data_IF_713845461377
#
_entry.id   IF_713845461377
#
_cell.length_a   1.000
_cell.length_b   1.000
_cell.length_c   1.000
_cell.angle_alpha   90.00
_cell.angle_beta   90.00
_cell.angle_gamma   90.00
#
_symmetry.space_group_name_H-M   'P 1'
#
loop_
_entity.id
_entity.type
_entity.pdbx_description
1 polymer ?
#
# COMPACT_ATOMS: atom_id res chain seq x y z
N UNK A 1 62.07 43.53 -2.02
CA UNK A 1 61.52 42.44 -0.79
C UNK A 1 60.17 42.90 -0.44
N UNK A 2 59.47 42.10 0.40
CA UNK A 2 58.25 41.66 0.66
C UNK A 2 56.69 42.94 0.89
N UNK A 3 56.07 42.51 0.53
CA UNK A 3 54.72 43.23 -0.22
C UNK A 3 53.23 43.16 0.89
N UNK A 4 52.01 43.53 0.32
CA UNK A 4 51.39 44.26 1.41
C UNK A 4 49.68 43.77 1.61
N UNK A 5 48.85 43.84 2.15
CA UNK A 5 47.43 43.93 1.68
C UNK A 5 46.35 44.98 2.39
N UNK A 6 45.19 45.17 2.61
CA UNK A 6 44.09 44.95 1.82
C UNK A 6 42.75 45.74 2.09
N UNK A 7 41.74 45.75 0.99
CA UNK A 7 40.33 45.97 1.82
C UNK A 7 39.60 45.94 0.73
N UNK A 8 38.44 45.35 0.81
CA UNK A 8 37.09 44.64 0.25
C UNK A 8 36.57 45.13 -0.77
N UNK A 9 35.47 44.83 -1.70
CA UNK A 9 34.00 45.26 -1.56
C UNK A 9 33.41 44.42 -2.58
N UNK A 10 32.45 43.63 -2.49
CA UNK A 10 30.93 43.02 -3.18
C UNK A 10 30.72 43.02 -4.33
N UNK A 11 29.49 41.86 -4.57
CA UNK A 11 28.83 41.81 -5.75
C UNK A 11 27.54 40.83 -5.85
N UNK A 12 26.52 40.94 -6.18
CA UNK A 12 25.29 40.27 -6.23
C UNK A 12 25.43 38.97 -7.47
N UNK A 13 24.88 37.94 -7.16
CA UNK A 13 25.05 37.23 -8.64
C UNK A 13 24.04 36.40 -8.24
N UNK A 14 23.35 36.29 -9.29
CA UNK A 14 21.88 36.11 -10.20
C UNK A 14 21.88 34.36 -10.28
N UNK A 15 21.56 33.78 -10.43
CA UNK A 15 20.69 32.26 -10.93
C UNK A 15 21.56 31.89 -12.27
N UNK A 16 21.96 30.71 -12.12
CA UNK A 16 21.93 29.75 -13.24
C UNK A 16 21.13 28.64 -13.72
N UNK A 17 20.24 28.36 -14.50
CA UNK A 17 19.36 27.12 -14.79
C UNK A 17 20.27 26.91 -16.64
N UNK A 18 21.76 26.09 -16.43
CA UNK A 18 21.89 26.02 -17.52
C UNK A 18 21.80 24.72 -17.81
N UNK A 19 21.01 24.71 -19.08
CA UNK A 19 21.02 23.01 -20.10
C UNK A 19 22.22 22.82 -20.23
N UNK A 20 22.33 21.09 -20.36
CA UNK A 20 23.42 20.58 -20.64
C UNK A 20 22.54 19.49 -22.02
N UNK A 21 24.12 19.55 -22.73
CA UNK A 21 23.96 19.51 -23.99
C UNK A 21 23.64 17.58 -24.40
N UNK A 22 22.71 17.40 -25.32
CA UNK A 22 22.77 15.76 -25.93
C UNK A 22 23.69 15.09 -26.66
N UNK A 23 24.66 14.08 -26.23
CA UNK A 23 25.37 13.32 -26.73
C UNK A 23 24.74 11.97 -27.81
N UNK A 24 25.36 12.37 -29.06
CA UNK A 24 24.56 11.19 -29.56
C UNK A 24 25.44 9.86 -29.52
N UNK A 25 24.84 8.78 -30.21
CA UNK A 25 25.85 6.99 -30.20
C UNK A 25 26.39 7.30 -31.16
N UNK A 26 27.08 5.89 -30.89
CA UNK A 26 26.42 4.87 -31.69
C UNK A 26 27.14 3.16 -31.29
N UNK A 27 26.14 2.33 -31.16
CA UNK A 27 26.60 0.99 -32.05
C UNK A 27 26.78 -0.04 -31.09
N UNK A 28 25.43 -0.95 -31.48
CA UNK A 28 25.64 -2.87 -30.88
C UNK A 28 25.03 -3.47 -32.38
N UNK A 29 26.18 -4.61 -32.85
CA UNK A 29 25.21 -5.23 -33.65
C UNK A 29 24.67 -6.23 -33.20
N UNK A 30 23.76 -7.12 -33.39
CA UNK A 30 22.91 -8.15 -33.08
C UNK A 30 23.54 -9.79 -32.78
N UNK A 31 22.57 -9.99 -31.49
CA UNK A 31 23.29 -10.98 -31.09
C UNK A 31 21.75 -12.33 -31.88
N UNK A 32 22.02 -13.09 -32.33
CA UNK A 32 21.84 -14.16 -33.27
C UNK A 32 20.35 -15.13 -31.91
N UNK A 33 19.41 -14.91 -32.25
CA UNK A 33 18.62 -16.13 -31.20
C UNK A 33 18.29 -17.19 -31.96
N UNK A 34 19.13 -18.35 -31.35
CA UNK A 34 18.56 -20.19 -32.52
C UNK A 34 17.38 -20.54 -31.93
N UNK A 35 16.98 -20.85 -32.82
CA UNK A 35 15.63 -21.51 -32.68
C UNK A 35 15.47 -22.74 -32.09
N UNK A 36 14.80 -23.23 -31.19
CA UNK A 36 14.52 -24.83 -30.80
C UNK A 36 12.57 -25.44 -30.87
N UNK A 37 12.67 -25.91 -32.00
CA UNK A 37 11.52 -26.73 -32.80
C UNK A 37 11.79 -27.39 -31.86
N UNK A 38 11.17 -28.48 -31.39
CA UNK A 38 10.40 -29.89 -31.12
C UNK A 38 8.79 -29.86 -30.45
N UNK A 39 8.04 -30.82 -31.19
CA UNK A 39 7.57 -32.12 -30.82
C UNK A 39 6.49 -32.02 -29.58
N UNK A 40 5.46 -32.12 -29.78
CA UNK A 40 4.32 -32.32 -30.69
C UNK A 40 4.29 -34.06 -29.98
N UNK A 41 2.95 -34.20 -28.91
CA UNK A 41 2.89 -35.62 -28.21
C UNK A 41 1.20 -35.36 -27.50
N UNK A 42 0.45 -35.89 -28.70
CA UNK A 42 -0.95 -36.02 -28.20
C UNK A 42 -0.92 -36.90 -27.29
N UNK A 43 -2.15 -37.24 -26.63
CA UNK A 43 -2.64 -38.37 -25.83
C UNK A 43 -3.85 -38.46 -25.04
N UNK A 44 -4.62 -38.48 -25.77
CA UNK A 44 -6.77 -39.21 -25.73
C UNK A 44 -6.02 -39.10 -23.69
N UNK A 45 -7.58 -38.31 -24.09
CA UNK A 45 -8.90 -39.08 -23.34
C UNK A 45 -9.03 -40.61 -22.23
N UNK A 46 -9.46 -40.55 -20.81
CA UNK A 46 -10.22 -41.18 -20.37
C UNK A 46 -10.99 -40.58 -19.23
N UNK A 47 -12.48 -40.70 -19.52
CA UNK A 47 -13.40 -40.88 -18.26
C UNK A 47 -13.08 -41.79 -17.78
N UNK A 48 -13.92 -41.84 -16.38
CA UNK A 48 -15.63 -42.73 -16.19
C UNK A 48 -15.84 -42.43 -15.37
N UNK A 49 -17.58 -41.92 -15.09
CA UNK A 49 -18.39 -42.16 -14.65
C UNK A 49 -18.97 -42.29 -13.44
N UNK A 50 -19.65 -41.70 -12.71
CA UNK A 50 -20.61 -41.73 -11.94
C UNK A 50 -21.20 -43.05 -10.94
N UNK A 51 -21.38 -42.79 -9.66
CA UNK A 51 -21.66 -43.68 -8.56
C UNK A 51 -22.97 -42.68 -7.56
N UNK A 52 -23.75 -42.96 -7.92
CA UNK A 52 -24.93 -42.27 -6.99
C UNK A 52 -25.44 -43.04 -5.67
N UNK A 53 -25.49 -42.80 -4.17
CA UNK A 53 -25.86 -42.93 -3.18
C UNK A 53 -26.90 -42.16 -2.58
N UNK A 54 -28.11 -42.29 -2.97
CA UNK A 54 -28.89 -41.64 -1.88
C UNK A 54 -29.10 -42.53 -0.32
N UNK A 55 -29.60 -42.19 0.76
CA UNK A 55 -30.26 -42.34 1.95
C UNK A 55 -30.79 -41.39 2.94
N UNK A 56 -31.74 -40.61 2.70
CA UNK A 56 -33.20 -41.18 3.63
C UNK A 56 -32.37 -39.84 5.24
N UNK A 57 -33.54 -38.93 5.50
CA UNK A 57 -34.15 -38.82 6.75
C UNK A 57 -33.83 -38.79 7.53
N UNK A 58 -33.85 -37.45 8.40
CA UNK A 58 -35.04 -37.13 10.06
C UNK A 58 -34.41 -35.50 10.04
N UNK A 59 -35.77 -34.68 10.53
CA UNK A 59 -36.67 -34.89 11.26
C UNK A 59 -36.71 -33.23 11.55
N UNK A 60 -37.74 -32.60 11.98
CA UNK A 60 -38.27 -30.86 12.40
C UNK A 60 -37.88 -31.25 13.87
N UNK A 61 -37.55 -29.97 14.13
CA UNK A 61 -37.85 -29.54 15.56
C UNK A 61 -37.38 -28.12 15.32
N UNK A 62 -38.42 -27.10 15.19
CA UNK A 62 -38.35 -25.84 15.57
C UNK A 62 -38.22 -25.23 16.61
N UNK A 63 -37.37 -24.32 17.18
CA UNK A 63 -37.43 -23.58 18.24
C UNK A 63 -37.03 -22.29 18.39
N UNK A 64 -37.50 -21.68 19.09
CA UNK A 64 -37.97 -19.91 19.11
C UNK A 64 -36.48 -19.76 19.85
N UNK A 65 -35.93 -18.67 19.57
CA UNK A 65 -34.92 -17.85 20.73
C UNK A 65 -35.10 -16.86 21.32
N UNK A 66 -34.99 -16.46 22.44
CA UNK A 66 -35.32 -15.37 23.12
C UNK A 66 -34.19 -14.49 22.67
N UNK A 67 -34.88 -13.23 23.07
CA UNK A 67 -34.00 -11.73 22.97
C UNK A 67 -33.04 -11.53 23.61
N UNK A 68 -31.83 -10.50 23.45
CA UNK A 68 -31.32 -10.06 24.23
C UNK A 68 -30.52 -10.55 24.51
N UNK A 69 -28.78 -10.29 23.76
CA UNK A 69 -27.20 -10.46 24.26
C UNK A 69 -26.41 -9.59 24.11
N UNK A 70 -25.68 -9.27 24.97
CA UNK A 70 -24.63 -8.23 24.93
C UNK A 70 -23.76 -8.89 24.23
N UNK A 71 -22.63 -7.84 23.12
CA UNK A 71 -21.57 -8.50 22.63
C UNK A 71 -20.49 -8.33 23.66
N UNK A 72 -20.37 -9.42 24.35
CA UNK A 72 -18.73 -10.10 25.26
C UNK A 72 -17.79 -10.41 23.97
N UNK A 73 -16.80 -9.48 23.70
CA UNK A 73 -15.59 -10.09 22.92
C UNK A 73 -14.81 -11.56 24.22
N UNK A 74 -15.03 -12.27 23.67
CA UNK A 74 -14.22 -13.44 24.35
C UNK A 74 -12.21 -13.40 23.91
N UNK A 75 -11.71 -12.99 24.62
CA UNK A 75 -9.96 -13.25 24.20
C UNK A 75 -10.05 -14.48 24.74
N UNK A 76 -9.46 -15.75 23.77
CA UNK A 76 -9.02 -17.01 23.70
C UNK A 76 -7.58 -16.99 23.91
N UNK A 77 -7.38 -17.60 25.45
CA UNK A 77 -6.47 -17.69 26.16
C UNK A 77 -6.12 -19.72 25.61
N UNK A 78 -4.67 -19.16 24.32
CA UNK A 78 -4.16 -20.39 24.36
C UNK A 78 -2.80 -20.62 24.56
N UNK A 79 -2.58 -21.45 25.66
CA UNK A 79 -1.30 -21.78 26.38
C UNK A 79 -0.68 -22.70 25.16
N UNK A 80 0.82 -22.85 25.01
CA UNK A 80 1.08 -23.66 24.17
C UNK A 80 2.59 -23.37 24.54
N UNK A 81 3.37 -24.36 24.43
CA UNK A 81 4.62 -24.39 25.13
C UNK A 81 5.84 -24.65 24.14
N UNK A 82 6.90 -23.59 24.58
CA UNK A 82 7.93 -23.72 23.75
C UNK A 82 8.79 -23.39 25.09
N UNK A 83 10.48 -23.51 25.62
CA UNK A 83 11.11 -23.40 26.36
C UNK A 83 11.93 -22.35 26.22
N UNK A 84 12.50 -21.59 27.42
CA UNK A 84 13.89 -20.87 27.84
C UNK A 84 14.39 -20.30 27.29
N UNK A 85 14.47 -18.66 27.34
CA UNK A 85 15.53 -17.52 26.94
C UNK A 85 14.70 -16.64 27.96
N UNK A 86 15.17 -16.66 29.35
CA UNK A 86 15.42 -15.56 30.37
C UNK A 86 16.01 -13.96 30.33
N UNK A 87 14.70 -13.28 29.99
CA UNK A 87 15.55 -11.89 30.60
C UNK A 87 13.92 -11.16 30.79
N UNK A 88 13.78 -11.24 32.29
CA UNK A 88 12.85 -10.98 32.82
C UNK A 88 13.10 -9.25 33.12
N UNK A 89 12.69 -8.28 32.35
CA UNK A 89 12.00 -7.06 32.64
C UNK A 89 10.78 -6.83 33.54
N UNK A 90 10.41 -6.71 34.59
CA UNK A 90 9.24 -7.05 34.87
C UNK A 90 8.26 -5.39 35.07
N UNK A 91 7.45 -5.10 34.01
CA UNK A 91 6.78 -3.94 33.52
C UNK A 91 5.77 -4.10 34.49
N UNK A 92 5.57 -3.16 35.59
CA UNK A 92 4.32 -2.79 36.36
C UNK A 92 3.34 -2.11 35.44
N UNK A 93 1.82 -3.03 35.65
CA UNK A 93 0.60 -2.40 35.36
C UNK A 93 0.76 -1.11 35.86
N UNK A 94 0.87 0.11 35.79
CA UNK A 94 0.25 1.04 36.01
C UNK A 94 -0.88 1.58 35.81
N UNK A 95 -1.98 1.83 36.98
CA UNK A 95 -3.28 2.25 36.62
C UNK A 95 -2.98 3.30 36.61
N UNK A 96 -3.02 4.42 35.20
CA UNK A 96 -2.83 5.56 35.35
C UNK A 96 -3.67 6.33 34.39
N UNK A 97 -5.16 6.23 35.37
CA UNK A 97 -6.32 7.18 34.75
C UNK A 97 -6.01 9.05 34.48
N UNK A 98 -5.17 8.79 33.32
CA UNK A 98 -4.63 10.02 33.14
C UNK A 98 -6.20 10.50 33.03
N UNK A 99 -6.20 12.07 33.58
CA UNK A 99 -7.11 13.19 33.32
C UNK A 99 -7.29 13.46 32.19
N UNK A 100 -8.51 13.47 31.38
CA UNK A 100 -8.92 14.05 30.00
C UNK A 100 -8.68 15.12 29.97
N UNK A 101 -7.32 16.23 29.88
CA UNK A 101 -7.48 17.79 29.93
C UNK A 101 -8.13 17.69 28.56
N UNK A 102 -9.75 17.82 28.48
CA UNK A 102 -10.35 18.88 27.62
C UNK A 102 -9.59 19.69 27.18
N UNK A 103 -8.85 20.02 26.18
CA UNK A 103 -7.98 20.85 25.30
C UNK A 103 -8.30 20.54 24.17
N UNK A 104 -9.05 21.67 23.27
CA UNK A 104 -10.12 21.59 22.16
C UNK A 104 -8.73 21.52 21.00
N UNK A 105 -8.74 20.59 20.36
CA UNK A 105 -8.30 20.12 18.82
C UNK A 105 -9.53 19.00 17.95
N UNK A 106 -10.56 19.62 18.11
CA UNK A 106 -11.69 18.32 17.53
C UNK A 106 -11.29 18.42 16.03
N UNK A 107 -12.03 17.49 15.08
CA UNK A 107 -11.67 17.45 13.98
C UNK A 107 -12.84 19.00 13.61
N UNK A 108 -13.02 19.64 14.52
CA UNK A 108 -14.13 21.06 13.76
C UNK A 108 -14.07 21.93 13.00
N UNK A 109 -12.76 21.87 12.31
CA UNK A 109 -12.42 22.93 11.78
C UNK A 109 -11.52 22.16 9.96
N UNK A 110 -13.03 21.11 9.49
CA UNK A 110 -12.62 20.80 7.89
C UNK A 110 -13.15 22.06 7.21
N UNK A 111 -12.15 21.85 6.00
CA UNK A 111 -11.82 22.82 5.11
C UNK A 111 -12.29 22.28 4.00
N UNK A 112 -13.04 23.13 3.13
CA UNK A 112 -13.68 22.91 1.74
C UNK A 112 -11.92 23.67 1.28
N UNK A 113 -11.74 22.47 0.18
CA UNK A 113 -10.60 23.07 -0.60
C UNK A 113 -11.24 24.06 -1.57
N UNK A 114 -10.17 25.30 -2.29
CA UNK A 114 -10.56 26.37 -2.76
C UNK A 114 -10.20 26.63 -4.36
N UNK A 115 -9.49 25.31 -4.69
CA UNK A 115 -8.49 24.99 -5.50
C UNK A 115 -7.34 25.56 -5.92
N UNK A 116 -6.92 26.35 -4.55
CA UNK A 116 -5.60 26.92 -4.47
C UNK A 116 -4.79 26.10 -3.62
N UNK A 117 -3.27 26.73 -3.40
CA UNK A 117 -2.20 25.83 -3.03
C UNK A 117 -2.98 25.87 -1.60
N UNK A 118 -2.16 25.01 -0.43
CA UNK A 118 -2.27 24.78 0.90
C UNK A 118 -1.11 24.74 1.23
N UNK A 119 -1.54 26.13 2.37
CA UNK A 119 -0.25 26.40 3.32
C UNK A 119 -0.93 26.17 4.23
N UNK A 120 -1.80 25.82 4.82
CA UNK A 120 -1.95 25.83 6.65
C UNK A 120 -2.42 24.04 7.09
N UNK A 121 -1.59 23.66 7.59
CA UNK A 121 -2.30 22.31 8.03
C UNK A 121 -3.66 22.49 8.82
N UNK A 122 -4.23 20.88 8.47
CA UNK A 122 -6.05 20.49 8.40
C UNK A 122 -6.60 19.25 7.62
N UNK A 123 -7.64 19.93 7.84
CA UNK A 123 -8.52 18.40 7.24
C UNK A 123 -9.18 19.38 6.29
N UNK A 124 -9.00 18.38 4.88
CA UNK A 124 -9.75 18.75 3.88
C UNK A 124 -10.70 18.10 3.15
N UNK A 125 -11.83 18.23 2.68
CA UNK A 125 -12.44 17.68 1.82
C UNK A 125 -12.61 18.23 0.28
N UNK A 126 -13.47 17.72 -0.46
CA UNK A 126 -13.25 17.98 -2.20
C UNK A 126 -12.22 18.35 -2.99
N UNK A 127 -11.09 17.68 -2.24
CA UNK A 127 -9.65 17.54 -3.35
C UNK A 127 -9.82 16.52 -3.75
N UNK A 128 -10.07 16.52 -5.56
CA UNK A 128 -9.99 15.38 -6.52
C UNK A 128 -9.24 14.32 -6.37
N UNK A 129 -9.20 13.19 -6.34
CA UNK A 129 -8.13 12.14 -6.27
C UNK A 129 -7.09 12.38 -7.31
N UNK A 130 -7.35 12.81 -8.45
CA UNK A 130 -6.29 13.08 -9.27
C UNK A 130 -5.37 14.00 -9.01
N UNK A 131 -6.14 15.24 -8.29
CA UNK A 131 -5.07 16.27 -7.83
C UNK A 131 -4.10 15.96 -6.81
N UNK A 132 -5.02 14.96 -5.61
CA UNK A 132 -4.38 14.51 -4.40
C UNK A 132 -2.88 13.71 -5.15
N UNK A 133 -3.05 13.27 -6.00
CA UNK A 133 -2.04 12.01 -6.72
C UNK A 133 -0.94 12.79 -7.57
N UNK A 134 -1.86 13.46 -8.57
CA UNK A 134 -0.79 14.44 -9.84
C UNK A 134 -0.44 15.68 -9.37
N UNK A 135 -0.87 16.67 -8.43
CA UNK A 135 -0.48 18.12 -8.40
C UNK A 135 0.54 17.94 -7.73
N UNK A 136 1.90 18.82 -7.62
CA UNK A 136 3.05 18.76 -7.28
C UNK A 136 2.93 20.19 -6.15
N UNK A 137 2.09 21.18 -6.68
CA UNK A 137 2.01 22.26 -6.48
C UNK A 137 0.49 22.29 -5.00
N UNK A 138 0.28 21.28 -5.19
CA UNK A 138 -1.05 21.11 -4.01
C UNK A 138 -0.84 21.81 -2.71
N UNK A 139 0.68 21.65 -2.34
CA UNK A 139 0.95 22.23 -0.61
C UNK A 139 2.41 23.24 -1.37
N UNK A 140 2.43 23.85 -0.48
CA UNK A 140 3.56 25.30 -0.47
C UNK A 140 5.22 24.67 -0.63
N UNK A 141 5.35 23.55 0.00
CA UNK A 141 6.81 22.65 0.05
C UNK A 141 6.18 21.59 -0.55
N UNK A 142 7.25 20.67 -0.55
CA UNK A 142 6.83 19.36 -1.11
C UNK A 142 6.13 18.20 -0.32
N UNK A 143 6.03 17.74 -0.64
CA UNK A 143 4.28 16.76 -0.05
C UNK A 143 4.98 15.26 0.06
N UNK A 144 4.84 14.23 0.34
CA UNK A 144 5.32 13.29 0.92
C UNK A 144 3.60 12.36 1.32
N UNK A 145 3.28 11.66 0.75
CA UNK A 145 2.21 10.10 0.79
C UNK A 145 2.88 8.75 0.95
N UNK A 146 2.27 7.94 1.52
CA UNK A 146 2.75 6.32 1.79
C UNK A 146 3.32 6.03 0.77
N UNK A 147 2.59 5.89 -0.77
CA UNK A 147 2.80 5.16 -1.34
C UNK A 147 4.40 5.32 -2.18
N UNK A 148 5.42 6.72 -1.51
CA UNK A 148 6.31 7.16 -1.74
C UNK A 148 7.36 6.40 -1.09
N UNK A 149 7.23 6.33 0.19
CA UNK A 149 7.85 5.53 1.32
C UNK A 149 8.54 4.53 1.15
N UNK A 150 7.40 3.30 0.29
CA UNK A 150 8.43 2.33 -0.19
C UNK A 150 9.37 2.51 -0.89
N UNK A 151 9.25 3.37 -1.96
CA UNK A 151 10.30 3.60 -2.92
C UNK A 151 11.93 3.80 -2.61
N UNK A 152 11.74 4.24 -0.96
CA UNK A 152 12.32 4.86 0.04
C UNK A 152 13.33 4.14 0.96
N UNK A 153 12.25 3.37 1.68
CA UNK A 153 12.86 2.27 2.83
C UNK A 153 13.34 1.00 2.00
N UNK A 154 14.88 0.60 2.75
CA UNK A 154 15.62 -0.22 2.02
C UNK A 154 15.01 -1.75 3.16
N UNK A 155 14.30 -1.99 3.68
CA UNK A 155 13.34 -2.95 4.01
C UNK A 155 12.36 -3.36 3.27
N UNK A 156 11.67 -2.29 2.52
CA UNK A 156 11.07 -2.52 0.87
C UNK A 156 12.01 -2.59 -0.27
N UNK A 157 13.12 -2.80 -0.66
CA UNK A 157 14.08 -2.47 -1.62
C UNK A 157 14.73 -1.29 -2.23
N UNK A 158 13.82 -0.46 -1.42
CA UNK A 158 13.89 0.77 -1.94
C UNK A 158 15.20 1.88 -1.74
N UNK A 159 15.27 2.72 -2.39
CA UNK A 159 16.90 4.27 -1.97
C UNK A 159 16.12 5.25 -1.93
N UNK A 160 17.53 6.42 -1.85
CA UNK A 160 16.87 7.63 -2.10
C UNK A 160 16.48 7.64 -3.89
N UNK A 161 17.74 7.27 -4.42
CA UNK A 161 17.54 7.10 -5.78
C UNK A 161 16.34 6.26 -6.33
N UNK A 162 16.12 5.24 -5.43
CA UNK A 162 14.34 5.19 -6.29
C UNK A 162 13.32 5.72 -6.09
N UNK A 163 13.45 6.32 -4.89
CA UNK A 163 12.13 7.25 -4.80
C UNK A 163 12.43 8.33 -5.60
N UNK A 164 13.64 9.10 -5.35
CA UNK A 164 14.06 10.44 -6.53
C UNK A 164 13.25 10.08 -8.19
N UNK A 165 13.81 8.88 -8.67
CA UNK A 165 13.77 8.17 -9.70
C UNK A 165 11.76 8.11 -10.18
N UNK A 166 10.94 8.17 -8.71
CA UNK A 166 9.78 7.59 -9.24
C UNK A 166 8.70 9.02 -8.32
N UNK A 167 9.04 9.86 -7.69
CA UNK A 167 8.74 10.99 -6.90
C UNK A 167 8.36 12.19 -7.44
N UNK A 168 6.44 12.63 -7.66
CA UNK A 168 6.05 13.57 -8.86
C UNK A 168 7.23 14.40 -8.84
N UNK A 169 7.81 15.65 -7.78
CA UNK A 169 8.29 16.37 -7.79
C UNK A 169 9.86 16.57 -8.38
N UNK A 170 10.09 15.07 -9.32
CA UNK A 170 11.11 14.88 -9.64
C UNK A 170 10.90 15.38 -11.66
N UNK A 171 11.05 16.13 -11.95
CA UNK A 171 10.98 16.33 -13.70
C UNK A 171 10.82 14.95 -14.85
N UNK A 172 11.95 14.35 -14.41
CA UNK A 172 12.24 13.07 -14.98
C UNK A 172 12.19 11.75 -14.55
N UNK A 173 11.01 11.57 -13.69
CA UNK A 173 10.44 10.59 -12.78
C UNK A 173 9.75 9.36 -13.81
N UNK A 174 10.35 8.35 -13.93
CA UNK A 174 9.28 7.01 -14.39
C UNK A 174 7.98 7.17 -13.74
N UNK A 175 7.37 7.06 -14.71
CA UNK A 175 5.86 6.55 -14.35
C UNK A 175 5.26 5.47 -14.22
N UNK A 176 4.84 5.11 -12.83
CA UNK A 176 4.45 3.85 -13.16
C UNK A 176 3.46 3.02 -13.73
N UNK A 177 3.04 2.27 -14.30
CA UNK A 177 2.20 1.47 -14.98
C UNK A 177 1.13 1.04 -14.04
N UNK A 178 0.16 1.47 -14.48
CA UNK A 178 -1.20 1.08 -13.75
C UNK A 178 -1.08 -0.69 -13.77
N UNK A 179 -1.49 -1.52 -13.26
CA UNK A 179 -2.04 -2.95 -12.93
C UNK A 179 -3.83 -3.39 -12.82
N UNK A 180 -3.91 -4.43 -13.14
CA UNK A 180 -5.23 -4.84 -13.19
C UNK A 180 -5.81 -5.02 -11.84
N UNK A 181 -4.93 -5.72 -10.99
CA UNK A 181 -5.50 -5.84 -9.53
C UNK A 181 -5.57 -4.47 -8.82
N UNK A 182 -4.31 -3.35 -9.10
CA UNK A 182 -4.75 -2.13 -8.77
C UNK A 182 -6.22 -1.25 -8.99
N UNK A 183 -6.59 -1.77 -10.33
CA UNK A 183 -7.45 -1.29 -11.18
C UNK A 183 -8.99 -1.64 -10.74
N UNK A 184 -9.13 -3.00 -10.42
CA UNK A 184 -10.07 -3.63 -9.64
C UNK A 184 -10.36 -3.56 -8.30
N UNK A 185 -9.18 -3.26 -6.84
CA UNK A 185 -8.87 -2.36 -5.71
C UNK A 185 -9.95 -0.80 -6.02
N UNK A 186 -9.38 -0.32 -6.84
CA UNK A 186 -9.78 1.35 -7.05
C UNK A 186 -11.63 0.85 -7.58
N UNK A 187 -11.58 0.23 -8.23
CA UNK A 187 -13.03 0.13 -8.67
C UNK A 187 -14.05 -0.18 -7.49
N UNK A 188 -13.54 -1.26 -6.58
CA UNK A 188 -13.97 -2.02 -5.54
C UNK A 188 -14.66 -0.95 -4.51
N UNK A 189 -13.16 -0.15 -4.41
CA UNK A 189 -13.60 0.94 -2.98
C UNK A 189 -14.57 2.05 -3.84
N UNK A 190 -14.57 2.31 -5.02
CA UNK A 190 -15.41 3.42 -5.72
C UNK A 190 -16.73 3.09 -5.21
N UNK A 191 -17.11 1.53 -5.55
CA UNK A 191 -18.84 1.09 -5.24
C UNK A 191 -18.67 0.49 -4.07
N UNK A 192 -18.44 0.41 -2.81
CA UNK A 192 -18.31 0.13 -1.56
C UNK A 192 -18.39 1.42 -0.42
N UNK A 193 -17.56 2.37 -0.98
CA UNK A 193 -17.75 3.54 -0.42
C UNK A 193 -18.71 5.00 -1.21
N UNK A 194 -18.91 4.79 -1.92
CA UNK A 194 -19.69 5.32 -3.12
C UNK A 194 -19.23 7.49 -3.10
N UNK A 195 -18.15 7.60 -2.85
CA UNK A 195 -17.85 8.81 -2.81
C UNK A 195 -17.03 9.04 -4.41
N UNK A 196 -16.66 8.64 -5.33
CA UNK A 196 -16.38 9.24 -6.61
C UNK A 196 -17.41 8.39 -7.53
N UNK A 197 -17.71 9.51 -8.40
CA UNK A 197 -19.32 8.89 -9.50
C UNK A 197 -18.60 7.92 -10.46
N UNK A 198 -19.01 6.74 -10.30
CA UNK A 198 -18.23 5.23 -10.71
C UNK A 198 -17.64 5.36 -12.33
N UNK A 199 -19.23 6.21 -13.36
CA UNK A 199 -19.26 6.10 -14.86
C UNK A 199 -18.38 7.30 -14.92
N UNK A 200 -18.22 8.42 -14.08
CA UNK A 200 -17.15 9.20 -14.79
C UNK A 200 -15.25 8.96 -14.04
N UNK A 201 -15.26 7.83 -13.60
CA UNK A 201 -13.68 7.09 -13.19
C UNK A 201 -13.84 6.06 -14.27
N UNK A 202 -14.50 5.32 -13.87
CA UNK A 202 -14.42 3.76 -14.60
C UNK A 202 -15.57 3.53 -16.15
N UNK A 203 -15.21 2.69 -17.12
CA UNK A 203 -16.01 2.16 -17.96
C UNK A 203 -15.84 0.31 -18.50
N UNK A 204 -16.96 0.11 -18.21
CA UNK A 204 -17.42 -1.34 -18.02
C UNK A 204 -17.26 -1.64 -20.04
N UNK A 205 -16.51 -2.67 -20.18
CA UNK A 205 -16.55 -3.43 -21.09
C UNK A 205 -17.48 -3.87 -21.82
N UNK A 206 -18.00 -3.69 -23.30
CA UNK A 206 -19.23 -4.04 -23.93
C UNK A 206 -18.79 -5.95 -24.13
N UNK A 207 -20.38 -6.05 -23.83
CA UNK A 207 -20.53 -7.42 -23.92
C UNK A 207 -19.69 -8.25 -24.96
N UNK A 208 -20.23 -7.37 -25.94
CA UNK A 208 -19.68 -7.80 -27.73
C UNK A 208 -18.39 -8.39 -27.73
N UNK A 209 -17.43 -7.70 -26.88
CA UNK A 209 -15.87 -7.77 -26.76
C UNK A 209 -15.71 -8.81 -25.71
N UNK A 210 -15.54 -10.44 -26.04
CA UNK A 210 -15.23 -11.29 -25.45
C UNK A 210 -13.75 -11.01 -24.32
N UNK A 211 -12.74 -10.58 -25.00
CA UNK A 211 -11.37 -10.27 -24.39
C UNK A 211 -10.77 -8.97 -24.99
N UNK A 212 -9.87 -8.78 -24.95
CA UNK A 212 -9.32 -7.61 -25.31
C UNK A 212 -8.34 -7.86 -26.59
N UNK A 213 -8.09 -9.03 -27.45
CA UNK A 213 -7.11 -9.77 -28.32
C UNK A 213 -7.89 -9.29 -29.95
N UNK A 214 -9.16 -8.76 -29.93
CA UNK A 214 -9.57 -7.85 -31.03
C UNK A 214 -9.27 -6.61 -31.01
N UNK A 215 -8.82 -6.04 -32.48
CA UNK A 215 -8.91 -4.72 -32.75
C UNK A 215 -9.61 -3.89 -32.13
N UNK A 216 -10.75 -4.15 -32.41
CA UNK A 216 -11.95 -2.93 -31.91
C UNK A 216 -12.21 -2.93 -29.97
N UNK A 217 -11.82 -3.95 -29.48
CA UNK A 217 -11.63 -4.35 -28.41
C UNK A 217 -10.53 -3.13 -27.42
N UNK A 218 -9.34 -2.92 -27.98
CA UNK A 218 -8.16 -2.71 -28.34
C UNK A 218 -8.54 -1.29 -28.08
N UNK A 219 -9.11 -0.96 -29.46
CA UNK A 219 -9.33 0.67 -29.73
C UNK A 219 -10.40 1.05 -28.54
N UNK A 220 -11.24 0.38 -28.06
CA UNK A 220 -12.05 1.03 -26.92
C UNK A 220 -11.52 0.92 -25.93
N UNK A 221 -10.37 -0.16 -25.12
CA UNK A 221 -9.98 0.01 -23.82
C UNK A 221 -8.96 1.68 -24.14
N UNK A 222 -8.23 1.38 -25.44
CA UNK A 222 -7.29 2.89 -25.47
C UNK A 222 -8.41 4.22 -25.56
N UNK A 223 -9.02 4.17 -25.91
CA UNK A 223 -10.35 5.18 -26.15
C UNK A 223 -10.29 5.47 -24.12
N UNK A 224 -11.08 4.18 -23.98
CA UNK A 224 -11.38 4.49 -22.27
C UNK A 224 -9.98 5.27 -21.56
N UNK A 225 -8.96 4.60 -21.52
CA UNK A 225 -7.80 5.06 -20.87
C UNK A 225 -7.73 6.31 -21.09
N UNK A 226 -7.47 7.10 -22.85
CA UNK A 226 -7.42 8.28 -23.28
C UNK A 226 -8.26 9.32 -22.27
N UNK A 227 -9.58 8.90 -22.62
CA UNK A 227 -11.10 9.86 -21.54
C UNK A 227 -9.93 9.68 -19.85
N UNK A 228 -9.54 9.59 -19.75
CA UNK A 228 -9.22 9.57 -18.20
C UNK A 228 -9.75 8.43 -17.08
N UNK A 229 -11.04 7.33 -17.82
CA UNK A 229 -11.41 6.12 -17.17
C UNK A 229 -10.52 4.97 -17.24
N UNK A 230 -10.83 4.35 -16.20
CA UNK A 230 -10.04 2.85 -16.17
C UNK A 230 -11.39 1.64 -16.59
N UNK A 231 -10.65 1.14 -17.70
CA UNK A 231 -11.29 -0.22 -18.17
C UNK A 231 -11.70 -1.56 -16.52
N UNK A 232 -13.16 -1.71 -17.21
CA UNK A 232 -13.22 -2.92 -16.10
C UNK A 232 -14.56 -4.04 -17.02
N UNK A 233 -13.85 -5.17 -16.83
CA UNK A 233 -14.75 -6.05 -17.50
C UNK A 233 -15.87 -6.42 -16.78
N UNK A 234 -17.06 -7.43 -17.69
CA UNK A 234 -18.05 -6.93 -16.92
C UNK A 234 -18.21 -8.34 -15.94
N UNK A 235 -17.17 -9.33 -15.54
CA UNK A 235 -16.97 -10.51 -14.62
C UNK A 235 -16.21 -9.48 -13.65
N UNK A 236 -15.21 -8.67 -13.42
CA UNK A 236 -15.01 -7.88 -11.95
C UNK A 236 -15.94 -6.79 -11.83
N UNK A 237 -17.27 -6.62 -12.18
CA UNK A 237 -18.15 -5.22 -12.01
C UNK A 237 -19.28 -6.62 -11.95
N UNK A 238 -19.28 -8.10 -11.73
CA UNK A 238 -20.18 -8.63 -11.18
C UNK A 238 -19.53 -8.98 -9.71
N UNK A 239 -18.19 -9.23 -9.67
CA UNK A 239 -17.60 -9.66 -8.61
C UNK A 239 -17.73 -8.94 -7.38
N UNK A 240 -16.97 -7.43 -7.98
CA UNK A 240 -17.47 -6.54 -6.73
C UNK A 240 -19.04 -6.34 -6.47
N UNK A 241 -19.76 -6.53 -7.44
CA UNK A 241 -21.50 -6.52 -6.84
C UNK A 241 -21.46 -7.79 -5.51
N UNK A 242 -21.08 -8.63 -6.32
CA UNK A 242 -21.00 -9.95 -4.82
C UNK A 242 -20.35 -9.82 -3.53
N UNK A 243 -19.01 -8.67 -3.81
CA UNK A 243 -18.15 -8.05 -2.36
C UNK A 243 -19.24 -7.07 -1.85
N UNK A 244 -19.58 -6.29 -2.76
CA UNK A 244 -20.17 -4.98 -1.95
C UNK A 244 -21.24 -5.77 -0.88
N UNK A 245 -22.42 -6.54 -1.41
CA UNK A 245 -23.38 -7.60 -1.44
C UNK A 245 -22.98 -7.81 -0.03
N UNK A 246 -22.16 -8.55 0.18
CA UNK A 246 -21.30 -9.61 1.38
C UNK A 246 -21.15 -8.08 2.37
N UNK A 247 -20.14 -7.77 2.13
CA UNK A 247 -19.55 -6.55 2.76
C UNK A 247 -20.98 -5.31 3.34
N UNK A 248 -22.17 -5.43 3.12
CA UNK A 248 -23.28 -4.74 3.41
C UNK A 248 -23.85 -5.82 4.65
N UNK A 249 -23.51 -7.22 4.62
CA UNK A 249 -23.65 -7.69 6.01
C UNK A 249 -23.29 -7.88 7.16
N UNK A 250 -21.81 -7.32 6.93
CA UNK A 250 -20.97 -7.62 7.91
C UNK A 250 -21.51 -6.35 9.12
N UNK A 251 -21.36 -6.78 10.44
CA UNK A 251 -21.83 -6.46 11.54
C UNK A 251 -20.70 -4.66 11.40
N UNK A 252 -19.93 -4.83 11.58
CA UNK A 252 -19.10 -3.39 11.56
C UNK A 252 -19.13 -2.64 10.58
N UNK A 253 -19.70 -3.39 9.08
CA UNK A 253 -19.53 -2.02 8.18
C UNK A 253 -20.82 -1.87 8.08
N UNK A 254 -22.24 -2.46 8.49
CA UNK A 254 -23.48 -2.18 9.66
C UNK A 254 -23.27 -0.89 10.38
N UNK A 255 -22.37 -1.17 11.09
CA UNK A 255 -22.05 0.10 12.48
C UNK A 255 -21.88 1.20 11.93
N UNK A 256 -21.05 1.49 10.43
CA UNK A 256 -20.91 2.54 9.89
C UNK A 256 -19.36 2.40 9.91
N UNK A 257 -18.26 1.53 10.34
CA UNK A 257 -16.79 1.62 9.86
C UNK A 257 -16.52 2.12 8.93
N UNK A 258 -17.54 1.92 7.25
CA UNK A 258 -16.99 2.31 6.27
C UNK A 258 -17.97 4.10 5.85
N UNK A 259 -18.57 4.70 7.05
CA UNK A 259 -19.37 5.60 7.17
C UNK A 259 -18.62 6.70 7.25
N UNK A 260 -19.26 8.03 7.77
CA UNK A 260 -18.79 9.11 8.24
C UNK A 260 -18.31 10.09 7.30
N UNK A 261 -16.61 10.36 7.99
CA UNK A 261 -16.15 11.23 6.87
C UNK A 261 -15.15 10.77 5.69
N UNK A 262 -15.57 10.41 4.59
CA UNK A 262 -15.13 9.60 3.60
C UNK A 262 -14.30 10.13 2.84
N UNK A 263 -12.43 10.08 2.44
CA UNK A 263 -11.79 10.50 1.17
C UNK A 263 -11.42 11.85 2.22
N UNK A 264 -11.26 11.97 3.18
CA UNK A 264 -10.70 13.66 3.89
C UNK A 264 -9.00 13.38 4.01
N UNK A 265 -8.33 14.42 3.16
CA UNK A 265 -7.19 14.44 3.62
C UNK A 265 -6.64 15.85 4.47
N UNK A 266 -5.43 14.44 5.17
CA UNK A 266 -5.20 15.22 6.16
C UNK A 266 -3.53 15.46 5.83
N UNK A 267 -3.53 16.82 6.37
CA UNK A 267 -2.17 17.64 5.72
C UNK A 267 -1.44 18.13 7.09
N UNK A 268 -0.55 17.41 7.22
CA UNK A 268 0.31 18.70 8.59
C UNK A 268 1.81 18.48 7.87
N UNK A 269 2.34 20.14 7.97
CA UNK A 269 3.60 20.20 7.79
C UNK A 269 4.53 19.88 9.05
N UNK A 270 5.42 19.05 8.51
CA UNK A 270 6.17 18.42 9.50
C UNK A 270 7.08 19.70 10.03
N UNK A 271 7.27 20.03 11.41
CA UNK A 271 8.17 21.34 11.57
C UNK A 271 9.34 21.09 11.64
N UNK A 272 9.90 20.13 11.75
CA UNK A 272 11.75 19.41 11.78
C UNK A 272 12.17 19.43 9.93
N UNK A 273 11.76 18.77 9.09
CA UNK A 273 11.98 19.14 7.93
C UNK A 273 11.17 20.03 6.66
N UNK A 274 10.37 20.74 7.17
CA UNK A 274 9.75 21.79 6.38
C UNK A 274 8.66 20.77 5.44
N UNK A 275 8.40 19.42 5.55
CA UNK A 275 8.03 18.44 4.12
C UNK A 275 6.36 18.21 4.72
N UNK A 276 5.50 18.31 4.03
CA UNK A 276 4.22 18.42 4.01
C UNK A 276 3.74 16.51 4.37
N UNK A 277 3.19 15.92 5.00
CA UNK A 277 2.59 15.09 5.24
C UNK A 277 1.49 14.88 5.12
N UNK A 278 1.02 14.09 4.22
CA UNK A 278 -0.98 13.91 3.51
C UNK A 278 -0.86 12.12 3.96
N UNK A 279 -1.86 12.18 4.31
CA UNK A 279 -2.51 10.91 4.84
C UNK A 279 -4.13 10.78 4.19
N UNK A 280 -4.49 10.21 3.50
CA UNK A 280 -6.43 10.16 3.26
C UNK A 280 -6.26 8.83 3.53
N UNK A 281 -7.48 8.57 4.71
CA UNK A 281 -7.99 7.22 5.12
C UNK A 281 -8.93 7.26 4.09
N UNK A 282 -9.49 6.29 3.92
CA UNK A 282 -10.69 5.98 3.08
C UNK A 282 -11.91 6.40 3.99
N UNK A 283 -11.91 5.86 5.36
CA UNK A 283 -13.34 6.38 5.79
C UNK A 283 -12.54 6.75 7.53
N UNK A 284 -13.74 8.02 7.57
CA UNK A 284 -13.10 8.52 9.37
C UNK A 284 -14.55 8.08 10.19
N UNK A 285 -14.79 7.08 10.39
CA UNK A 285 -15.54 6.85 11.05
C UNK A 285 -16.34 7.94 12.13
N UNK A 286 -17.70 7.86 12.86
CA UNK A 286 -18.35 8.82 13.46
C UNK A 286 -17.63 8.33 14.96
N UNK A 287 -16.96 7.18 14.95
CA UNK A 287 -16.38 7.26 16.31
C UNK A 287 -15.12 7.79 16.43
N UNK A 288 -15.09 8.77 17.47
CA UNK A 288 -13.53 9.45 17.53
C UNK A 288 -12.42 8.88 17.40
N UNK A 289 -11.66 9.14 16.82
CA UNK A 289 -10.32 8.75 17.17
C UNK A 289 -10.08 6.87 16.01
N UNK A 290 -11.00 6.51 15.64
CA UNK A 290 -10.99 5.43 14.46
C UNK A 290 -10.60 6.34 13.00
N UNK A 291 -9.94 5.43 12.07
CA UNK A 291 -9.61 5.72 11.06
C UNK A 291 -9.52 4.03 10.31
N UNK A 292 -10.70 4.36 9.13
CA UNK A 292 -10.17 2.67 8.12
C UNK A 292 -10.24 2.90 6.93
N UNK A 293 -9.52 1.47 6.88
CA UNK A 293 -9.30 1.56 5.14
C UNK A 293 -9.34 0.32 4.57
N UNK A 294 -10.79 0.49 3.22
CA UNK A 294 -10.35 -0.38 2.62
C UNK A 294 -10.14 -1.76 2.00
N UNK A 295 -9.90 -2.73 1.95
CA UNK A 295 -8.51 -3.39 0.80
C UNK A 295 -9.40 -4.36 0.53
N UNK A 296 -9.15 -4.49 -0.91
CA UNK A 296 -8.95 -6.36 -1.56
C UNK A 296 -8.63 -6.92 -1.17
N UNK A 297 -8.70 -8.11 -0.72
CA UNK A 297 -7.11 -9.88 -0.60
C UNK A 297 -7.94 -10.62 -1.74
N UNK A 298 -6.49 -11.42 -1.52
CA UNK A 298 -7.08 -12.56 -2.56
C UNK A 298 -7.13 -14.34 -1.66
N UNK A 299 -6.70 -13.60 -0.30
CA UNK A 299 -7.10 -14.86 0.98
C UNK A 299 -6.88 -13.77 2.34
N UNK A 300 -7.64 -15.06 2.97
CA UNK A 300 -8.19 -14.70 4.50
C UNK A 300 -7.00 -15.45 5.18
N UNK A 301 -5.63 -15.88 4.71
CA UNK A 301 -5.22 -16.48 5.86
C UNK A 301 -4.39 -15.60 6.27
N UNK A 302 -4.04 -15.82 7.68
CA UNK A 302 -3.55 -14.90 8.74
C UNK A 302 -2.18 -14.74 7.91
N UNK A 303 -0.92 -15.49 7.81
CA UNK A 303 -0.31 -15.32 7.07
C UNK A 303 0.32 -14.27 5.49
N UNK A 304 -0.95 -14.74 4.77
CA UNK A 304 -1.21 -13.59 3.80
C UNK A 304 -1.49 -12.56 4.09
N UNK A 305 -2.22 -12.15 5.21
CA UNK A 305 -2.75 -11.06 5.58
C UNK A 305 -1.63 -10.35 6.24
N UNK A 306 -0.66 -10.57 6.98
CA UNK A 306 0.27 -9.99 7.91
C UNK A 306 1.38 -9.63 6.87
N UNK A 307 1.62 -10.61 6.02
CA UNK A 307 2.31 -10.43 4.60
C UNK A 307 2.16 -9.06 3.71
N UNK A 308 0.81 -8.93 3.98
CA UNK A 308 0.53 -7.97 3.10
C UNK A 308 0.61 -6.56 3.90
N UNK A 309 0.60 -6.38 5.19
CA UNK A 309 0.51 -5.53 6.35
C UNK A 309 1.70 -4.85 5.75
N UNK A 310 2.99 -5.69 5.77
CA UNK A 310 4.32 -5.08 5.36
C UNK A 310 4.12 -4.97 3.83
N UNK A 311 4.36 -6.08 2.82
CA UNK A 311 4.39 -5.93 1.42
C UNK A 311 3.89 -4.50 1.05
N UNK A 312 2.51 -4.18 1.37
CA UNK A 312 1.69 -3.41 0.68
C UNK A 312 2.35 -2.09 1.52
N UNK A 313 2.40 -1.58 2.65
CA UNK A 313 3.00 -0.92 3.29
C UNK A 313 1.83 -0.17 4.16
N UNK A 314 0.86 -1.08 4.66
CA UNK A 314 -0.47 -0.65 5.44
C UNK A 314 0.23 -0.30 6.90
N UNK A 315 1.04 -0.68 7.72
CA UNK A 315 1.36 -0.32 8.73
C UNK A 315 1.92 1.42 8.51
N UNK A 316 2.48 1.73 7.34
CA UNK A 316 3.67 2.82 7.82
C UNK A 316 2.18 4.28 7.27
N UNK A 317 0.67 3.55 6.45
CA UNK A 317 -0.11 4.10 6.42
C UNK A 317 -0.98 4.37 7.65
N UNK A 318 -1.45 3.12 8.44
CA UNK A 318 -1.81 3.65 9.68
C UNK A 318 -0.37 5.05 10.77
N UNK A 319 0.76 4.39 10.42
CA UNK A 319 1.66 5.68 11.23
C UNK A 319 1.90 7.11 10.42
N UNK A 320 1.77 7.41 9.34
CA UNK A 320 1.30 8.23 9.03
C UNK A 320 0.48 9.38 9.38
N UNK A 321 -0.82 8.47 9.28
CA UNK A 321 -1.83 9.14 9.67
C UNK A 321 -2.13 9.16 10.82
N UNK A 322 -1.78 8.44 12.20
CA UNK A 322 -1.17 8.57 13.37
C UNK A 322 -0.55 9.88 13.57
N UNK A 323 0.68 9.75 12.91
CA UNK A 323 1.82 11.47 13.10
C UNK A 323 0.70 12.71 12.38
N UNK A 324 0.40 13.00 11.76
CA UNK A 324 -0.60 13.61 11.14
C UNK A 324 -1.83 14.27 11.85
N UNK A 325 -2.93 13.46 12.34
CA UNK A 325 -3.32 13.48 13.79
C UNK A 325 -2.75 14.01 14.88
N UNK A 326 -1.69 13.80 15.62
CA UNK A 326 -0.81 14.10 16.51
C UNK A 326 -0.62 15.38 15.91
N UNK A 327 -0.38 16.02 15.12
CA UNK A 327 0.24 17.10 14.04
C UNK A 327 -0.66 18.07 14.33
N UNK A 328 -2.05 17.85 14.17
CA UNK A 328 -3.27 18.23 14.06
C UNK A 328 -4.00 18.60 15.15
N UNK A 329 -3.30 18.00 16.18
CA UNK A 329 -4.14 17.29 17.65
C UNK A 329 -5.63 16.90 17.68
N UNK A 330 -5.58 15.98 16.52
CA UNK A 330 -6.92 14.99 16.18
C UNK A 330 -6.52 13.58 17.10
N UNK A 331 -7.64 13.52 17.70
CA UNK A 331 -7.85 11.80 18.56
C UNK A 331 -7.02 11.08 17.82
N UNK A 332 -6.47 9.85 17.87
CA UNK A 332 -6.19 8.49 16.99
C UNK A 332 -5.93 7.52 18.20
N UNK A 333 -6.64 6.69 18.30
CA UNK A 333 -7.18 5.72 18.96
C UNK A 333 -6.41 4.19 18.34
N UNK A 334 -7.21 3.80 16.81
CA UNK A 334 -7.19 2.87 16.24
C UNK A 334 -7.17 2.93 14.76
N UNK A 335 -6.43 2.30 13.90
CA UNK A 335 -6.29 2.39 12.45
C UNK A 335 -6.89 0.62 12.00
N UNK A 336 -7.91 0.52 11.39
CA UNK A 336 -8.57 -0.83 11.21
C UNK A 336 -8.32 -0.92 9.61
N UNK A 337 -8.30 -2.13 8.99
CA UNK A 337 -8.15 -2.63 7.86
C UNK A 337 -9.44 -3.28 7.18
N UNK A 338 -10.17 -2.76 6.75
CA UNK A 338 -11.41 -3.49 6.22
C UNK A 338 -11.00 -4.41 5.08
N UNK A 339 -11.27 -5.87 5.21
CA UNK A 339 -10.52 -6.64 4.02
C UNK A 339 -11.98 -7.17 3.30
N UNK A 340 -12.10 -7.02 2.40
CA UNK A 340 -13.30 -7.50 1.46
C UNK A 340 -12.61 -9.28 0.37
N UNK A 341 -12.82 -9.56 0.26
CA UNK A 341 -12.03 -11.16 -0.38
C UNK A 341 -12.43 -10.95 -1.64
N UNK A 342 -11.73 -11.06 -2.68
CA UNK A 342 -11.75 -11.38 -4.13
C UNK A 342 -11.70 -12.64 -4.52
N UNK A 343 -13.40 -13.28 -4.51
CA UNK A 343 -13.53 -14.63 -4.48
C UNK A 343 -14.85 -14.68 -5.57
N UNK A 344 -15.38 -15.95 -6.06
CA UNK A 344 -16.33 -16.66 -6.11
C UNK A 344 -17.48 -16.47 -4.82
N UNK A 345 -17.04 -16.43 -3.95
CA UNK A 345 -17.51 -16.25 -2.70
C UNK A 345 -17.06 -15.47 -1.79
N UNK A 346 -17.30 -14.44 -1.62
CA UNK A 346 -16.65 -13.23 -0.89
C UNK A 346 -16.86 -13.42 0.42
N UNK A 347 -16.00 -12.85 1.16
CA UNK A 347 -16.20 -12.51 2.71
C UNK A 347 -15.86 -11.78 3.63
N UNK A 348 -16.00 -11.00 4.24
CA UNK A 348 -15.74 -9.57 4.72
C UNK A 348 -14.65 -9.83 6.14
N UNK A 349 -14.32 -9.04 6.63
CA UNK A 349 -13.51 -9.32 7.65
C UNK A 349 -12.89 -8.11 7.91
N UNK A 350 -12.72 -7.38 9.30
CA UNK A 350 -12.40 -6.26 10.01
C UNK A 350 -10.73 -6.36 11.07
N UNK A 351 -10.09 -5.66 10.81
CA UNK A 351 -8.64 -6.12 11.47
C UNK A 351 -8.14 -5.02 11.84
N UNK A 352 -7.52 -4.39 13.32
CA UNK A 352 -6.99 -3.47 13.98
C UNK A 352 -5.62 -3.69 13.33
N UNK A 353 -4.88 -2.92 13.08
CA UNK A 353 -3.58 -2.69 13.10
C UNK A 353 -2.94 -2.85 14.14
N UNK A 354 -1.91 -3.52 14.43
CA UNK A 354 -1.17 -3.47 15.76
C UNK A 354 -0.55 -2.64 15.74
N UNK A 355 -0.25 -1.93 17.58
CA UNK A 355 -0.42 -0.65 17.93
C UNK A 355 1.68 -0.61 17.84
N UNK A 356 2.12 -1.99 18.18
CA UNK A 356 3.66 -1.96 17.97
C UNK A 356 4.17 -1.59 16.44
N UNK A 357 3.40 -2.34 15.63
CA UNK A 357 3.94 -2.22 14.26
C UNK A 357 3.43 -0.63 13.47
N UNK A 358 2.41 -0.12 13.95
CA UNK A 358 2.46 1.41 14.08
C UNK A 358 3.88 2.35 14.43
N UNK A 359 4.08 2.01 15.62
CA UNK A 359 5.16 2.43 16.32
C UNK A 359 6.13 2.16 15.72
N UNK A 360 6.55 1.49 14.88
CA UNK A 360 7.65 0.92 13.79
C UNK A 360 8.05 1.95 12.78
N UNK A 361 6.30 1.98 12.07
CA UNK A 361 6.34 2.71 11.45
C UNK A 361 6.83 4.08 11.56
N UNK A 362 6.22 5.08 12.34
CA UNK A 362 6.19 5.97 12.74
C UNK A 362 7.96 6.17 12.69
N UNK A 363 8.46 5.52 13.23
CA UNK A 363 10.24 5.34 13.49
C UNK A 363 11.02 5.63 11.65
N UNK A 364 9.92 4.35 10.66
CA UNK A 364 10.48 4.29 9.52
C UNK A 364 10.15 5.56 9.10
N UNK A 365 8.43 6.21 9.18
CA UNK A 365 8.42 7.74 8.39
C UNK A 365 9.35 8.95 8.60
N UNK A 366 9.74 8.86 9.91
CA UNK A 366 10.69 9.85 10.42
C UNK A 366 11.83 9.69 9.87
N UNK A 367 12.59 8.64 9.62
CA UNK A 367 14.09 8.47 8.55
C UNK A 367 13.63 8.75 7.57
N UNK A 368 12.36 8.44 6.84
CA UNK A 368 12.08 8.22 5.53
C UNK A 368 12.14 10.48 5.29
N UNK A 369 11.85 10.98 6.43
CA UNK A 369 11.69 12.27 6.21
C UNK A 369 12.75 12.89 5.78
N UNK A 370 13.46 12.58 7.22
CA UNK A 370 14.73 13.52 7.22
C UNK A 370 15.72 12.80 6.51
N UNK A 371 15.56 11.83 5.49
CA UNK A 371 16.25 11.18 4.41
C UNK A 371 16.35 11.93 3.49
N UNK A 372 15.16 12.56 3.16
CA UNK A 372 14.04 13.09 1.76
C UNK A 372 14.86 14.33 2.05
N UNK A 373 14.87 15.15 3.46
CA UNK A 373 14.97 16.58 3.22
C UNK A 373 16.43 16.67 3.62
N UNK A 374 17.47 15.59 3.83
CA UNK A 374 19.26 15.71 3.37
C UNK A 374 18.82 15.54 1.93
N UNK A 375 18.62 14.71 1.26
CA UNK A 375 18.54 14.66 -0.28
C UNK A 375 18.45 15.89 -1.05
N UNK A 376 17.03 16.69 -0.58
CA UNK A 376 16.93 17.61 -0.77
C UNK A 376 18.14 19.25 -0.95
N UNK A 377 18.75 18.86 0.64
CA UNK A 377 19.72 19.80 0.69
C UNK A 377 20.87 19.71 -0.40
N UNK A 378 21.05 18.46 -0.48
CA UNK A 378 22.46 17.90 -0.76
C UNK A 378 22.08 18.11 -2.45
N UNK A 379 21.21 17.71 -2.92
CA UNK A 379 21.59 17.27 -4.24
C UNK A 379 21.65 16.03 -4.77
N UNK A 380 21.92 15.18 -3.93
CA UNK A 380 22.26 13.84 -4.11
C UNK A 380 21.02 12.79 -3.53
N UNK A 381 21.01 11.95 -4.59
CA UNK A 381 20.05 10.85 -4.57
C UNK A 381 20.55 9.43 -4.20
N UNK A 382 21.50 9.17 -3.11
CA UNK A 382 22.34 7.77 -3.36
C UNK A 382 21.63 6.90 -3.72
N UNK A 383 21.70 5.64 -4.58
CA UNK A 383 21.16 4.11 -4.54
C UNK A 383 21.34 3.48 -3.55
N UNK A 384 20.87 2.37 -3.86
CA UNK A 384 20.86 0.92 -2.78
C UNK A 384 22.06 0.79 -2.56
N UNK A 385 22.92 0.01 -1.84
CA UNK A 385 24.04 -0.08 -1.66
C UNK A 385 23.55 -1.76 -0.88
N UNK A 386 23.64 -2.77 -1.91
CA UNK A 386 23.24 -4.28 -1.68
C UNK A 386 24.34 -4.70 -1.14
N UNK A 387 24.64 -5.27 -0.43
CA UNK A 387 26.18 -6.26 0.47
C UNK A 387 27.25 -4.65 0.36
N UNK A 388 26.60 -3.54 1.26
CA UNK A 388 27.24 -2.63 1.73
C UNK A 388 28.15 -2.35 0.69
N UNK A 389 27.58 -2.28 -0.59
CA UNK A 389 28.59 -1.51 -1.62
C UNK A 389 29.80 -2.40 -1.96
N UNK A 390 29.80 -3.69 -1.57
CA UNK A 390 30.66 -4.85 -1.71
C UNK A 390 31.16 -4.59 -0.80
N UNK A 391 31.19 -4.19 0.35
CA UNK A 391 32.02 -4.70 1.92
C UNK A 391 31.34 -5.58 2.50
N UNK A 392 30.44 -6.68 1.99
CA UNK A 392 29.96 -7.97 2.13
C UNK A 392 29.65 -9.05 0.87
N UNK A 393 30.25 -10.02 1.30
CA UNK A 393 30.40 -11.21 -0.08
C UNK A 393 29.14 -11.63 -0.11
N UNK A 394 28.52 -11.88 -1.52
CA UNK A 394 27.74 -12.56 -1.95
C UNK A 394 27.23 -13.91 -1.27
N UNK A 395 26.50 -15.00 -0.99
CA UNK A 395 26.55 -16.29 -0.83
C UNK A 395 24.88 -17.00 -0.96
N UNK A 396 25.12 -17.87 -1.47
CA UNK A 396 24.06 -19.24 -1.61
C UNK A 396 23.26 -18.81 0.18
N UNK A 397 21.71 -18.72 -0.21
CA UNK A 397 20.94 -18.92 1.04
C UNK A 397 21.18 -20.66 1.56
N UNK A 398 20.98 -20.18 3.26
CA UNK A 398 21.24 -21.59 3.92
C UNK A 398 20.46 -22.68 3.57
N UNK A 399 19.32 -22.65 3.23
CA UNK A 399 18.74 -23.82 2.35
C UNK A 399 18.91 -24.64 0.80
N UNK A 400 19.83 -23.24 0.18
CA UNK A 400 20.46 -23.69 -1.28
C UNK A 400 22.06 -24.39 -0.79
N UNK A 401 22.62 -24.14 -0.21
CA UNK A 401 23.87 -24.67 0.18
C UNK A 401 23.73 -26.45 0.63
N UNK A 402 22.74 -26.46 1.74
CA UNK A 402 22.14 -27.40 2.50
C UNK A 402 21.58 -28.43 1.28
N UNK A 403 20.63 -27.85 -0.29
CA UNK A 403 20.40 -28.90 -1.00
C UNK A 403 21.55 -29.29 -2.25
N UNK A 404 22.58 -28.56 -2.34
CA UNK A 404 23.26 -28.77 -3.11
C UNK A 404 24.70 -29.65 -2.51
N UNK A 405 24.66 -29.12 -1.02
CA UNK A 405 26.12 -30.15 -0.32
C UNK A 405 25.04 -31.85 0.05
N UNK A 406 23.94 -31.76 -0.46
CA UNK A 406 23.32 -33.21 -0.34
C UNK A 406 23.22 -33.44 -1.69
N UNK A 407 23.45 -33.01 -2.43
CA UNK A 407 22.85 -33.64 -3.85
C UNK A 407 24.84 -33.72 -4.06
N UNK A 408 25.77 -32.93 -4.13
CA UNK A 408 26.86 -33.42 -4.15
C UNK A 408 27.46 -34.52 -3.47
N UNK A 409 27.06 -34.83 -2.08
CA UNK A 409 27.18 -36.04 -0.95
C UNK A 409 26.51 -37.19 -1.74
N UNK A 410 25.15 -37.44 -2.23
CA UNK A 410 24.48 -38.73 -2.98
C UNK A 410 25.32 -38.60 -4.33
N UNK A 411 26.04 -37.84 -5.16
CA UNK A 411 26.23 -38.15 -6.39
C UNK A 411 27.93 -39.01 -6.06
N UNK A 412 28.43 -38.34 -5.54
CA UNK A 412 30.26 -39.02 -4.72
C UNK A 412 29.93 -39.96 -4.41
N UNK A 413 29.10 -40.34 -3.25
CA UNK A 413 28.75 -41.97 -2.85
C UNK A 413 28.42 -42.51 -4.17
N UNK A 414 27.54 -42.47 -4.90
CA UNK A 414 26.89 -42.78 -6.09
C UNK A 414 27.90 -43.59 -7.01
N UNK A 415 29.01 -42.64 -6.93
CA UNK A 415 31.22 -42.94 -7.95
C UNK A 415 31.59 -43.48 -7.09
N UNK A 416 31.48 -43.92 -5.71
CA UNK A 416 32.52 -44.58 -4.89
C UNK A 416 32.35 -46.24 -5.32
N UNK A 417 30.51 -46.31 -5.25
CA UNK A 417 30.04 -47.74 -5.47
C UNK A 417 30.03 -48.00 -6.68
N UNK A 418 30.32 -47.31 -7.77
CA UNK A 418 30.26 -48.26 -9.10
C UNK A 418 31.93 -48.06 -9.59
#
# INVERSE_FOLDING_TARGET
MSPPSRREAGRDREHPFRRLPRADGPGRSPVARADLQHAGADRQQAEPRRGAVQHDLLGHVARRLPTEGRVVVVRGDRQGCCPRGQHHHAYRAGQGHARRQAGGGGMSTERTWDGKTITEPGVYRAIPLSTYHGQTDLFDAPSISKSAMKWLLPTHGGSPKAFWGRWAANPDRVEPKPSDALDFGKAAHAKLLGDEDFNAAFAIRPKEFKDYKGKAAQEWREAVVKSGRTPITPEQDERISLIRADAAQNKMVQAGILNGRIERTLAWKDPETGLWLRARPDAIPPFDGMFADLKTTSSFAEDFLGKQLFDAGYYLQAAMTRMVCRGLRIPFDTFVLVYVLNDDVPDTTVVEVDEYDIDRGERAVRWCLRTIRHCLDEGEWPGARPFGDGARRIGMKPWARAQTDEFISIAEHMSEAA
#
